data_IF_628154673978
#
_entry.id   IF_628154673978
#
_cell.length_a   1.000
_cell.length_b   1.000
_cell.length_c   1.000
_cell.angle_alpha   90.00
_cell.angle_beta   90.00
_cell.angle_gamma   90.00
#
_symmetry.space_group_name_H-M   'P 1'
#
loop_
_entity.id
_entity.type
_entity.pdbx_description
1 polymer ?
#
# COMPACT_ATOMS: atom_id res chain seq x y z
N UNK A 1 -0.43 19.48 40.76
CA UNK A 1 -0.10 21.45 39.69
C UNK A 1 -1.14 20.59 38.81
N UNK A 2 -2.62 20.77 38.97
CA UNK A 2 -3.43 20.96 37.36
C UNK A 2 -2.65 21.90 36.34
N UNK A 3 -2.53 20.89 35.69
CA UNK A 3 -2.48 21.87 34.35
C UNK A 3 -3.79 22.45 33.43
N UNK A 4 -3.90 23.97 33.42
CA UNK A 4 -4.90 24.71 33.41
C UNK A 4 -5.45 24.05 31.95
N UNK A 5 -5.59 23.48 31.71
CA UNK A 5 -6.55 22.90 30.18
C UNK A 5 -7.47 24.22 29.69
N UNK A 6 -7.95 24.90 30.21
CA UNK A 6 -8.99 26.32 29.44
C UNK A 6 -8.24 27.17 29.15
N UNK A 7 -6.61 27.66 29.37
CA UNK A 7 -6.42 28.31 28.99
C UNK A 7 -5.83 28.82 27.94
N UNK A 8 -5.26 27.37 27.06
CA UNK A 8 -4.58 27.19 25.67
C UNK A 8 -5.86 27.30 24.85
N UNK A 9 -7.03 27.36 25.06
CA UNK A 9 -8.18 27.07 24.02
C UNK A 9 -8.35 28.39 22.84
N UNK A 10 -8.05 29.26 23.49
CA UNK A 10 -8.10 30.61 22.00
C UNK A 10 -6.54 30.23 21.14
N UNK A 11 -5.70 30.17 21.64
CA UNK A 11 -4.48 29.84 20.89
C UNK A 11 -4.17 28.81 20.29
N UNK A 12 -5.05 27.34 20.62
CA UNK A 12 -5.15 26.43 19.96
C UNK A 12 -6.36 26.15 18.79
N UNK A 13 -7.58 27.40 18.87
CA UNK A 13 -7.99 27.46 17.86
C UNK A 13 -7.56 28.42 16.83
N UNK A 14 -6.75 29.57 17.03
CA UNK A 14 -6.02 30.40 15.78
C UNK A 14 -5.17 29.34 15.01
N UNK A 15 -4.35 28.17 15.98
CA UNK A 15 -3.61 27.22 15.09
C UNK A 15 -4.07 26.53 14.14
N UNK A 16 -5.30 26.12 14.93
CA UNK A 16 -6.08 25.32 14.00
C UNK A 16 -6.98 26.46 12.72
N UNK A 17 -7.18 27.16 12.55
CA UNK A 17 -7.71 28.03 11.50
C UNK A 17 -6.70 28.39 10.74
N UNK A 18 -5.23 29.05 11.23
CA UNK A 18 -4.35 28.70 10.07
C UNK A 18 -3.93 27.75 9.48
N UNK A 19 -3.81 26.81 9.98
CA UNK A 19 -3.33 25.00 9.93
C UNK A 19 -4.79 25.39 8.54
N UNK A 20 -6.11 24.96 8.70
CA UNK A 20 -6.60 24.43 7.82
C UNK A 20 -6.72 25.67 6.37
N UNK A 21 -6.71 26.78 6.83
CA UNK A 21 -6.41 27.86 6.08
C UNK A 21 -5.41 27.40 4.84
N UNK A 22 -4.40 27.52 5.38
CA UNK A 22 -2.65 27.04 4.58
C UNK A 22 -3.38 25.47 3.74
N UNK A 23 -3.77 24.62 4.66
CA UNK A 23 -4.69 23.28 4.05
C UNK A 23 -5.05 23.52 3.09
N UNK A 24 -6.50 24.50 3.09
CA UNK A 24 -7.23 24.62 1.98
C UNK A 24 -6.60 25.07 0.68
N UNK A 25 -5.50 26.22 1.25
CA UNK A 25 -4.97 27.47 -0.15
C UNK A 25 -4.31 25.98 -0.43
N UNK A 26 -3.38 24.95 -0.17
CA UNK A 26 -2.44 24.04 -0.90
C UNK A 26 -3.68 22.81 -1.35
N UNK A 27 -4.94 22.83 -1.31
CA UNK A 27 -5.27 21.43 -1.43
C UNK A 27 -5.43 20.23 -0.59
N UNK A 28 -5.05 20.20 0.41
CA UNK A 28 -5.36 19.76 1.65
C UNK A 28 -4.11 18.66 1.40
N UNK A 29 -3.05 18.93 1.23
CA UNK A 29 -2.00 17.97 1.35
C UNK A 29 -1.39 17.27 2.58
N UNK A 30 -1.98 17.43 3.37
CA UNK A 30 -2.00 16.65 4.78
C UNK A 30 -2.92 15.57 4.68
N UNK A 31 -4.16 15.75 4.01
CA UNK A 31 -4.78 14.92 4.07
C UNK A 31 -4.64 13.81 3.03
N UNK A 32 -3.86 13.86 1.60
CA UNK A 32 -3.79 13.26 0.88
C UNK A 32 -2.41 12.08 1.44
N UNK A 33 -1.53 12.90 2.25
CA UNK A 33 -0.19 12.52 2.29
C UNK A 33 -1.10 11.35 3.66
N UNK A 34 -1.91 11.23 4.55
CA UNK A 34 -2.64 10.09 5.32
C UNK A 34 -3.28 9.40 4.78
N UNK A 35 -3.82 9.90 3.47
CA UNK A 35 -4.85 8.51 2.56
C UNK A 35 -3.52 7.81 2.34
N UNK A 36 -2.67 8.19 1.27
CA UNK A 36 -1.79 7.70 1.15
C UNK A 36 -0.64 6.81 1.23
N UNK A 37 -0.03 6.94 2.71
CA UNK A 37 0.17 6.48 4.08
C UNK A 37 -0.77 5.16 4.00
N UNK A 38 -2.23 5.29 4.27
CA UNK A 38 -3.29 4.13 5.15
C UNK A 38 -3.25 3.45 3.63
N UNK A 39 -3.77 3.74 1.76
CA UNK A 39 -3.51 2.66 1.17
C UNK A 39 -2.48 2.13 1.26
N UNK A 40 -1.40 2.57 1.43
CA UNK A 40 -0.45 1.57 1.24
C UNK A 40 -0.32 0.55 2.72
N UNK A 41 -0.54 1.01 3.65
CA UNK A 41 -0.65 -0.55 4.60
C UNK A 41 -2.17 -1.04 4.21
N UNK A 42 -2.99 -0.94 3.92
CA UNK A 42 -3.88 -1.81 3.99
C UNK A 42 -3.37 -2.40 2.26
N UNK A 43 -2.86 -2.38 1.63
CA UNK A 43 -1.95 -3.39 0.59
C UNK A 43 -1.39 -4.13 1.12
N UNK A 44 -0.27 -3.84 2.20
CA UNK A 44 0.40 -4.44 2.80
C UNK A 44 -0.07 -5.78 3.68
N UNK A 45 -1.03 -5.24 4.39
CA UNK A 45 -1.96 -5.85 5.26
C UNK A 45 -3.39 -7.38 4.56
N UNK A 46 -3.44 -6.45 2.87
CA UNK A 46 -4.05 -7.70 2.49
C UNK A 46 -2.92 -8.51 1.71
N UNK A 47 -1.88 -8.28 1.55
CA UNK A 47 -0.85 -9.28 1.18
C UNK A 47 -0.55 -10.51 2.04
N UNK A 48 -0.40 -9.71 3.49
CA UNK A 48 -0.39 -10.53 4.71
C UNK A 48 -0.98 -11.50 4.60
N UNK A 49 -2.66 -10.96 5.09
CA UNK A 49 -3.97 -12.03 5.03
C UNK A 49 -4.05 -13.00 3.87
N UNK A 50 -3.59 -12.76 2.50
CA UNK A 50 -3.41 -13.46 1.57
C UNK A 50 -2.80 -14.43 1.59
N UNK A 51 -1.44 -14.25 1.95
CA UNK A 51 -0.72 -15.47 2.19
C UNK A 51 -0.68 -16.21 3.48
N UNK A 52 -1.23 -15.82 4.36
CA UNK A 52 -1.47 -16.46 5.87
C UNK A 52 -2.70 -17.67 5.74
N UNK A 53 -3.75 -16.69 4.64
CA UNK A 53 -4.44 -17.66 4.05
C UNK A 53 -3.87 -19.12 3.05
N UNK A 54 -2.88 -18.82 2.26
CA UNK A 54 -2.45 -19.80 1.42
C UNK A 54 -1.36 -20.65 2.27
N UNK A 55 -0.79 -20.48 3.47
CA UNK A 55 -0.17 -21.06 4.30
C UNK A 55 -1.34 -22.13 4.84
N UNK A 56 -2.57 -21.41 5.24
CA UNK A 56 -3.67 -22.47 6.07
C UNK A 56 -4.26 -23.64 5.08
N UNK A 57 -4.31 -23.23 3.88
CA UNK A 57 -4.93 -23.98 2.89
C UNK A 57 -3.90 -24.64 2.42
N UNK A 58 -2.52 -24.66 2.16
CA UNK A 58 -1.57 -25.53 1.48
C UNK A 58 -1.11 -26.62 2.76
N UNK A 59 -2.01 -27.89 1.94
CA UNK A 59 -1.68 -29.17 2.60
C UNK A 59 0.69 -30.00 3.22
N UNK A 60 0.84 -29.12 1.91
CA UNK A 60 1.83 -29.77 1.48
C UNK A 60 3.10 -28.61 2.06
N UNK A 61 3.15 -27.59 3.10
CA UNK A 61 3.74 -26.64 3.25
C UNK A 61 5.30 -27.22 3.05
N UNK A 62 5.59 -28.69 3.67
CA UNK A 62 7.18 -29.36 3.84
C UNK A 62 7.36 -29.30 2.48
N UNK A 63 7.18 -29.09 1.31
CA UNK A 63 7.31 -29.48 0.46
C UNK A 63 7.96 -28.24 -0.38
N UNK A 64 7.83 -26.89 0.08
CA UNK A 64 8.19 -25.25 -0.29
C UNK A 64 8.97 -25.30 0.40
N UNK A 65 10.44 -25.34 -0.42
CA UNK A 65 11.78 -25.17 -0.06
C UNK A 65 12.25 -24.15 0.75
N UNK A 66 11.54 -22.89 0.36
CA UNK A 66 11.59 -21.84 1.13
C UNK A 66 10.96 -22.26 2.93
N UNK A 67 10.00 -22.57 2.89
CA UNK A 67 9.67 -23.22 4.09
C UNK A 67 10.38 -23.84 5.01
N UNK A 68 10.94 -25.69 4.38
CA UNK A 68 11.64 -26.45 4.75
C UNK A 68 12.84 -25.61 5.35
N UNK A 69 13.85 -24.59 5.08
CA UNK A 69 14.93 -24.21 5.61
C UNK A 69 14.82 -23.06 6.73
N UNK A 70 13.49 -22.68 6.86
CA UNK A 70 13.10 -21.85 8.22
C UNK A 70 13.52 -22.33 9.49
N UNK A 71 14.20 -21.45 10.37
CA UNK A 71 14.60 -21.35 11.27
C UNK A 71 13.98 -20.73 12.34
N UNK A 72 13.49 -20.95 13.44
CA UNK A 72 12.42 -20.22 14.49
C UNK A 72 12.26 -21.02 16.05
N UNK A 73 12.13 -20.87 16.91
CA UNK A 73 12.26 -21.36 18.13
C UNK A 73 10.86 -21.86 18.15
N UNK A 74 10.71 -23.08 17.95
CA UNK A 74 9.59 -24.33 18.78
C UNK A 74 8.44 -24.00 18.95
N UNK A 75 8.83 -23.69 20.76
CA UNK A 75 8.39 -23.29 21.69
C UNK A 75 7.60 -22.15 21.47
N UNK A 76 7.72 -21.21 20.94
CA UNK A 76 6.90 -19.65 20.56
C UNK A 76 5.93 -20.16 19.54
N UNK A 77 6.07 -21.75 18.38
CA UNK A 77 5.25 -21.78 17.42
C UNK A 77 4.05 -22.63 17.84
N UNK A 78 4.37 -24.07 18.47
CA UNK A 78 3.70 -24.77 18.77
C UNK A 78 2.56 -24.85 19.68
N UNK A 79 2.70 -23.63 20.41
CA UNK A 79 1.48 -23.38 21.73
C UNK A 79 0.36 -22.09 21.13
N UNK A 80 0.90 -21.83 19.81
CA UNK A 80 0.11 -20.66 18.59
C UNK A 80 -1.03 -21.57 18.31
N UNK A 81 -1.92 -20.68 17.70
CA UNK A 81 -3.43 -21.25 17.30
C UNK A 81 -2.95 -21.23 15.57
N UNK A 82 -3.57 -21.98 14.86
CA UNK A 82 -3.41 -22.64 13.62
C UNK A 82 -3.38 -20.96 12.88
N UNK A 83 -3.82 -19.73 13.19
CA UNK A 83 -3.56 -18.74 12.64
C UNK A 83 -2.69 -17.89 12.94
N UNK A 84 -2.29 -18.11 14.12
CA UNK A 84 -0.67 -17.36 14.64
C UNK A 84 0.12 -18.36 14.24
N UNK A 85 0.18 -19.25 13.76
CA UNK A 85 1.57 -20.63 13.51
C UNK A 85 1.42 -19.68 11.76
N UNK A 86 0.30 -19.87 10.85
CA UNK A 86 0.66 -19.09 9.72
C UNK A 86 1.10 -17.84 9.75
N UNK A 87 1.14 -17.17 10.99
CA UNK A 87 1.25 -15.54 10.76
C UNK A 87 3.27 -15.94 11.26
N UNK A 88 3.56 -16.56 11.82
CA UNK A 88 4.85 -16.78 12.35
C UNK A 88 5.43 -17.17 11.36
N UNK A 89 4.81 -18.40 10.62
CA UNK A 89 5.67 -18.85 9.37
C UNK A 89 5.86 -17.80 8.01
N UNK A 90 5.01 -16.85 7.84
CA UNK A 90 4.77 -15.65 6.90
C UNK A 90 5.84 -14.61 7.92
N UNK A 91 6.15 -14.23 8.72
CA UNK A 91 7.02 -13.03 9.74
C UNK A 91 8.20 -13.86 9.41
N UNK A 92 8.78 -15.45 9.60
CA UNK A 92 9.74 -15.60 8.91
C UNK A 92 10.56 -15.49 7.88
N UNK A 93 9.36 -15.96 7.00
CA UNK A 93 9.70 -16.08 5.39
C UNK A 93 10.08 -13.99 4.80
N UNK A 94 9.24 -13.15 5.36
CA UNK A 94 9.98 -12.18 5.48
C UNK A 94 11.17 -11.39 6.10
N UNK A 95 11.54 -12.09 7.33
CA UNK A 95 12.52 -12.11 8.00
C UNK A 95 13.82 -12.67 7.11
N UNK A 96 13.95 -13.34 5.80
CA UNK A 96 14.85 -13.91 5.25
C UNK A 96 14.61 -12.85 3.93
N UNK A 97 16.17 -12.30 3.91
CA UNK A 97 16.54 -11.19 3.29
C UNK A 97 16.17 -12.13 1.41
N UNK A 98 16.64 -12.93 1.37
CA UNK A 98 16.77 -13.68 0.38
C UNK A 98 14.94 -14.00 -0.08
N UNK A 99 13.82 -14.14 0.67
CA UNK A 99 12.34 -13.96 0.12
C UNK A 99 12.43 -12.49 -0.31
N UNK A 100 12.38 -11.62 0.23
CA UNK A 100 12.13 -10.21 0.17
C UNK A 100 13.42 -9.36 -0.55
N UNK A 101 12.53 -9.15 -2.01
CA UNK A 101 13.12 -8.56 -3.62
C UNK A 101 13.29 -7.53 -3.96
N UNK A 102 13.86 -6.51 -4.12
CA UNK A 102 13.31 -5.55 -4.72
C UNK A 102 12.46 -4.40 -3.97
N UNK A 103 11.68 -3.79 -4.60
CA UNK A 103 10.68 -2.25 -3.53
C UNK A 103 9.90 -2.08 -4.36
N UNK A 104 9.03 -1.67 -4.09
CA UNK A 104 7.32 -1.37 -3.75
C UNK A 104 6.81 -3.14 -4.21
N UNK A 105 5.84 -3.13 -5.33
CA UNK A 105 5.56 -4.44 -5.57
C UNK A 105 6.31 -5.66 -5.73
N UNK A 106 7.41 -5.47 -5.86
CA UNK A 106 8.13 -6.44 -6.44
C UNK A 106 8.23 -6.80 -4.96
N UNK A 107 8.70 -6.57 -4.12
CA UNK A 107 8.64 -7.24 -2.75
C UNK A 107 7.60 -8.30 -1.92
N UNK A 108 5.81 -7.71 -2.18
CA UNK A 108 5.15 -9.02 -2.36
C UNK A 108 5.17 -9.57 -3.46
N UNK A 109 5.67 -9.44 -4.53
CA UNK A 109 5.93 -10.75 -5.71
C UNK A 109 6.57 -11.53 -5.46
N UNK A 110 7.95 -11.15 -4.69
CA UNK A 110 8.96 -12.22 -4.23
C UNK A 110 7.95 -13.69 -3.21
N UNK A 111 7.15 -12.38 -2.57
CA UNK A 111 6.05 -13.39 -1.29
C UNK A 111 5.46 -14.76 -2.06
N UNK A 112 4.69 -13.82 -3.31
CA UNK A 112 3.95 -14.32 -3.45
C UNK A 112 4.19 -15.56 -3.95
N UNK A 113 5.63 -15.75 -5.18
CA UNK A 113 6.42 -16.43 -5.50
C UNK A 113 6.52 -17.78 -5.11
N UNK A 114 6.90 -17.96 -3.82
CA UNK A 114 7.06 -18.96 -3.18
C UNK A 114 6.07 -19.99 -2.89
N UNK A 115 4.58 -19.62 -3.38
CA UNK A 115 3.25 -20.46 -3.17
C UNK A 115 2.44 -19.94 -4.94
N UNK A 116 3.89 -19.75 -5.59
CA UNK A 116 3.34 -19.65 -7.06
C UNK A 116 2.17 -18.71 -7.48
N UNK A 117 2.05 -17.89 -7.06
CA UNK A 117 1.21 -16.54 -6.99
C UNK A 117 1.39 -15.25 -7.48
N UNK A 118 3.01 -15.46 -7.67
CA UNK A 118 3.59 -14.15 -8.42
C UNK A 118 2.93 -14.38 -9.96
N UNK A 119 3.69 -12.92 -10.73
CA UNK A 119 3.24 -13.20 -11.86
C UNK A 119 3.39 -10.98 -12.73
N UNK A 120 3.38 -11.31 -14.10
CA UNK A 120 3.39 -10.15 -14.35
C UNK A 120 2.59 -9.19 -14.07
N UNK A 121 3.17 -7.53 -13.20
CA UNK A 121 2.48 -6.52 -13.30
C UNK A 121 2.84 -5.41 -14.41
N UNK A 122 1.40 -4.54 -14.71
CA UNK A 122 1.64 -3.61 -15.25
C UNK A 122 2.57 -2.81 -14.80
N UNK A 123 3.15 -2.22 -16.19
CA UNK A 123 4.33 -1.15 -15.80
C UNK A 123 4.13 0.03 -15.26
N UNK A 124 2.85 0.92 -15.65
CA UNK A 124 2.35 1.80 -14.88
C UNK A 124 1.85 1.55 -13.38
N UNK A 125 0.96 0.29 -13.30
CA UNK A 125 0.76 -0.29 -11.61
C UNK A 125 2.05 -0.14 -10.92
N UNK A 126 2.85 -0.98 -11.61
CA UNK A 126 4.02 -0.90 -11.05
C UNK A 126 4.90 -0.18 -10.47
N UNK A 127 5.07 1.20 -11.38
CA UNK A 127 6.21 2.35 -10.95
C UNK A 127 5.03 2.93 -10.42
N UNK A 128 3.58 2.74 -9.84
CA UNK A 128 2.91 4.10 -9.37
C UNK A 128 2.69 3.45 -7.80
N UNK A 129 3.07 1.71 -7.81
CA UNK A 129 3.00 1.07 -6.20
C UNK A 129 4.51 1.36 -5.85
N UNK A 130 5.62 1.81 -6.74
CA UNK A 130 7.18 2.25 -6.70
C UNK A 130 6.80 3.55 -5.66
N UNK A 131 6.68 4.30 -6.69
CA UNK A 131 6.08 5.40 -6.06
C UNK A 131 5.72 5.91 -4.45
N UNK A 132 4.71 5.60 -4.63
CA UNK A 132 3.66 4.97 -3.36
C UNK A 132 4.47 4.45 -1.87
N UNK A 133 5.57 3.57 -2.28
CA UNK A 133 6.04 3.26 -1.20
C UNK A 133 7.17 3.60 -0.55
N UNK A 134 7.89 4.15 -1.62
CA UNK A 134 8.63 5.24 -1.51
C UNK A 134 8.12 6.51 -0.82
N UNK A 135 7.43 7.10 -1.26
CA UNK A 135 6.60 8.27 -0.20
C UNK A 135 6.08 7.87 0.86
N UNK A 136 5.37 6.72 1.03
CA UNK A 136 5.13 6.75 2.41
C UNK A 136 6.33 6.20 3.38
N UNK A 137 7.37 5.85 3.18
CA UNK A 137 8.55 5.76 3.67
C UNK A 137 9.03 7.28 4.27
N UNK A 138 9.08 8.47 3.07
CA UNK A 138 9.24 9.51 3.95
C UNK A 138 8.55 10.78 4.37
N UNK A 139 7.14 10.14 4.13
CA UNK A 139 5.96 10.86 4.75
C UNK A 139 6.73 10.25 6.43
N UNK A 140 6.42 9.27 6.73
CA UNK A 140 6.57 8.03 8.22
C UNK A 140 7.86 8.62 8.64
N UNK A 141 8.87 8.56 7.84
CA UNK A 141 10.26 8.30 8.50
C UNK A 141 11.46 9.55 8.59
N UNK A 142 10.71 10.22 7.43
CA UNK A 142 12.07 11.37 7.40
C UNK A 142 11.02 13.18 7.16
N UNK A 143 10.15 12.88 7.84
CA UNK A 143 9.24 13.96 7.70
C UNK A 143 8.51 14.68 6.77
N UNK A 144 8.34 14.02 6.11
CA UNK A 144 7.74 14.34 4.78
C UNK A 144 8.88 14.72 3.65
N UNK A 145 10.13 14.62 4.24
CA UNK A 145 11.18 15.18 3.03
C UNK A 145 11.86 14.09 2.37
N UNK A 146 12.14 14.52 1.19
CA UNK A 146 12.61 13.44 0.06
C UNK A 146 14.01 12.78 0.71
N UNK A 147 14.23 12.22 0.92
CA UNK A 147 15.65 11.47 0.93
C UNK A 147 16.58 11.14 -0.35
N UNK A 148 17.32 10.72 -0.31
CA UNK A 148 18.54 10.13 -1.58
C UNK A 148 17.86 9.07 -2.38
N UNK A 149 17.23 7.90 -1.70
CA UNK A 149 16.38 7.27 -2.00
C UNK A 149 15.32 6.82 -2.88
N UNK A 150 14.51 7.89 -2.24
CA UNK A 150 13.02 8.63 -3.54
C UNK A 150 13.52 8.92 -4.57
N UNK A 151 14.85 10.15 -4.58
CA UNK A 151 14.88 10.95 -5.68
C UNK A 151 15.29 10.11 -6.82
N UNK A 152 16.47 8.47 -6.13
CA UNK A 152 17.28 7.84 -7.25
C UNK A 152 16.37 6.81 -7.98
N UNK A 153 14.86 6.08 -6.95
CA UNK A 153 13.88 5.52 -6.60
C UNK A 153 12.61 5.94 -8.32
N UNK A 154 12.50 6.70 -7.75
CA UNK A 154 11.57 7.45 -8.32
C UNK A 154 11.77 9.09 -9.00
N UNK A 155 12.88 8.64 -9.97
CA UNK A 155 14.02 9.80 -10.50
C UNK A 155 12.58 11.13 -11.35
N UNK A 156 11.61 10.20 -12.03
CA UNK A 156 10.34 10.90 -12.61
C UNK A 156 9.88 11.91 -11.57
N UNK A 157 10.06 11.98 -10.52
CA UNK A 157 8.91 12.79 -9.34
C UNK A 157 9.85 14.39 -9.80
N UNK A 158 11.00 14.43 -10.36
CA UNK A 158 11.50 15.48 -10.73
C UNK A 158 12.05 16.31 -9.32
N UNK A 159 11.79 15.75 -8.17
CA UNK A 159 12.24 16.72 -6.73
C UNK A 159 13.68 16.31 -6.44
N UNK A 160 14.64 16.96 -5.52
CA UNK A 160 15.87 17.04 -4.91
C UNK A 160 15.31 16.48 -3.59
N UNK A 161 16.45 16.16 -3.27
CA UNK A 161 16.72 15.50 -1.30
C UNK A 161 16.50 16.81 -0.99
N UNK A 162 15.73 16.66 0.42
CA UNK A 162 15.33 17.81 1.30
C UNK A 162 13.96 18.63 0.87
N UNK A 163 13.95 18.40 -0.44
CA UNK A 163 12.60 18.94 -0.81
C UNK A 163 11.10 18.40 0.35
N UNK A 164 10.10 19.23 0.34
CA UNK A 164 8.99 18.85 0.84
C UNK A 164 8.04 17.62 -0.11
N UNK A 165 7.64 16.59 0.53
CA UNK A 165 6.78 15.80 -0.45
C UNK A 165 5.51 16.16 0.27
N UNK A 166 4.55 16.76 -1.18
CA UNK A 166 3.06 17.36 -0.96
C UNK A 166 2.20 16.70 -1.85
N UNK A 167 1.39 15.46 -1.36
CA UNK A 167 0.70 14.95 -2.34
C UNK A 167 -0.77 15.72 -2.61
N UNK A 168 -1.10 15.39 -4.12
CA UNK A 168 -3.01 16.01 -4.51
C UNK A 168 -3.46 14.90 -4.40
N UNK A 169 -4.89 15.53 -4.67
CA UNK A 169 -5.93 14.44 -4.96
C UNK A 169 -5.29 13.45 -6.05
N UNK A 170 -4.69 14.22 -7.14
CA UNK A 170 -4.40 13.41 -8.63
C UNK A 170 -3.01 12.31 -7.82
N UNK A 171 -2.15 12.41 -6.95
CA UNK A 171 -1.43 11.87 -6.57
C UNK A 171 -2.34 10.45 -6.30
N UNK A 172 -3.09 10.86 -5.41
CA UNK A 172 -3.86 9.79 -4.49
C UNK A 172 -4.76 9.05 -5.36
N UNK A 173 -5.67 9.47 -5.99
CA UNK A 173 -6.35 8.97 -7.21
C UNK A 173 -5.21 7.40 -7.97
N UNK A 174 -4.51 8.25 -8.50
CA UNK A 174 -3.65 7.22 -9.18
C UNK A 174 -2.83 6.28 -8.31
N UNK A 175 -2.38 6.36 -6.48
CA UNK A 175 -1.90 5.12 -6.38
C UNK A 175 -3.00 4.65 -5.54
N UNK A 176 -4.42 4.66 -5.54
CA UNK A 176 -5.49 3.72 -5.24
C UNK A 176 -6.22 3.06 -5.86
N UNK A 177 -5.84 3.95 -7.33
CA UNK A 177 -6.33 2.85 -8.62
C UNK A 177 -4.97 1.75 -8.72
N UNK A 178 -4.19 2.22 -8.73
CA UNK A 178 -2.81 1.36 -9.08
C UNK A 178 -3.07 -0.26 -7.69
N UNK A 179 -3.54 0.22 -6.71
CA UNK A 179 -3.58 -0.43 -5.28
C UNK A 179 -5.01 -1.13 -6.07
N UNK A 180 -5.77 -0.77 -6.19
CA UNK A 180 -7.11 -1.89 -6.80
C UNK A 180 -6.98 -2.65 -7.83
N UNK A 181 -5.58 -2.22 -8.68
CA UNK A 181 -5.73 -2.80 -9.84
C UNK A 181 -4.75 -3.97 -9.65
N UNK A 182 -4.10 -3.99 -8.58
CA UNK A 182 -3.19 -5.07 -7.99
C UNK A 182 -3.27 -5.80 -7.12
N UNK A 183 -4.29 -5.58 -6.30
CA UNK A 183 -5.65 -6.75 -5.26
C UNK A 183 -6.38 -7.58 -6.81
N UNK A 184 -7.27 -6.85 -7.58
CA UNK A 184 -8.09 -7.22 -8.13
C UNK A 184 -6.97 -8.38 -9.23
N UNK A 185 -5.49 -7.70 -9.54
CA UNK A 185 -4.78 -8.75 -10.25
C UNK A 185 -4.25 -10.25 -9.94
N UNK A 186 -4.12 -10.03 -8.15
CA UNK A 186 -3.28 -10.88 -7.67
C UNK A 186 -4.52 -12.28 -7.25
N UNK A 187 -5.93 -11.75 -6.80
CA UNK A 187 -7.16 -12.56 -6.99
C UNK A 187 -7.51 -12.85 -7.83
N UNK A 188 -7.14 -12.63 -9.29
CA UNK A 188 -7.67 -12.99 -10.72
C UNK A 188 -6.54 -14.61 -10.86
N UNK A 189 -5.28 -14.21 -10.29
CA UNK A 189 -4.18 -15.45 -10.36
C UNK A 189 -4.73 -16.70 -9.27
N UNK A 190 -5.06 -16.29 -8.35
CA UNK A 190 -5.66 -17.30 -7.24
C UNK A 190 -6.98 -17.72 -8.29
N UNK A 191 -7.81 -17.07 -8.36
CA UNK A 191 -8.92 -17.73 -8.77
C UNK A 191 -9.04 -18.81 -10.11
N UNK A 192 -7.82 -18.60 -10.99
CA UNK A 192 -7.14 -19.24 -12.30
C UNK A 192 -6.62 -20.16 -11.65
N UNK A 193 -5.78 -20.28 -10.60
CA UNK A 193 -4.79 -21.44 -10.08
C UNK A 193 -5.83 -22.41 -9.34
N UNK A 194 -7.28 -22.00 -8.58
CA UNK A 194 -7.94 -22.58 -7.98
C UNK A 194 -9.32 -23.53 -9.10
N UNK A 195 -9.12 -22.50 -10.54
CA UNK A 195 -10.01 -23.28 -11.19
C UNK A 195 -11.45 -23.05 -11.20
N UNK A 196 -11.69 -21.91 -10.52
CA UNK A 196 -12.98 -21.08 -9.99
C UNK A 196 -13.34 -20.13 -10.88
N UNK A 197 -13.94 -20.96 -11.92
CA UNK A 197 -14.46 -20.43 -13.27
C UNK A 197 -15.50 -18.79 -13.15
N UNK A 198 -15.82 -18.75 -12.32
CA UNK A 198 -17.10 -18.00 -12.24
C UNK A 198 -16.27 -15.89 -11.91
N UNK A 199 -15.16 -16.04 -11.46
CA UNK A 199 -14.51 -14.92 -11.60
C UNK A 199 -14.44 -13.81 -12.31
N UNK A 200 -13.78 -14.38 -13.28
CA UNK A 200 -13.84 -13.62 -14.75
C UNK A 200 -14.93 -12.81 -15.36
N UNK A 201 -16.37 -13.01 -15.07
CA UNK A 201 -17.37 -11.95 -15.30
C UNK A 201 -17.51 -11.17 -14.13
N UNK A 202 -16.99 -11.13 -12.93
CA UNK A 202 -16.93 -10.30 -11.83
C UNK A 202 -15.84 -9.19 -12.19
N UNK A 203 -14.68 -9.97 -12.33
CA UNK A 203 -13.80 -8.95 -12.61
C UNK A 203 -13.48 -8.23 -13.71
N UNK A 204 -14.41 -8.66 -14.68
CA UNK A 204 -14.42 -7.58 -15.91
C UNK A 204 -15.29 -6.73 -15.45
N UNK A 205 -16.68 -7.06 -14.21
CA UNK A 205 -17.46 -6.14 -13.67
C UNK A 205 -16.49 -4.93 -12.90
N UNK A 206 -15.86 -5.43 -12.04
CA UNK A 206 -15.50 -4.83 -11.02
C UNK A 206 -14.32 -3.94 -11.68
N UNK A 207 -13.82 -4.40 -12.91
CA UNK A 207 -12.66 -3.12 -13.28
C UNK A 207 -13.34 -2.01 -14.68
N UNK A 208 -14.84 -2.64 -15.13
CA UNK A 208 -15.46 -1.88 -15.39
C UNK A 208 -16.05 -0.61 -14.57
N UNK A 209 -16.55 -1.13 -13.39
CA UNK A 209 -16.98 0.01 -12.05
C UNK A 209 -15.72 0.20 -11.58
N UNK A 210 -14.53 0.07 -11.69
CA UNK A 210 -13.26 0.88 -10.88
C UNK A 210 -13.43 2.05 -12.14
N UNK A 211 -13.02 1.21 -13.31
CA UNK A 211 -12.91 2.75 -14.43
C UNK A 211 -13.87 3.98 -14.03
N UNK A 212 -15.42 3.06 -14.07
CA UNK A 212 -16.38 4.69 -14.19
C UNK A 212 -15.93 5.65 -12.85
N UNK A 213 -15.80 5.09 -11.85
CA UNK A 213 -15.59 6.00 -10.74
C UNK A 213 -14.15 6.79 -11.24
N UNK A 214 -13.20 6.12 -11.36
CA UNK A 214 -11.63 6.78 -12.15
C UNK A 214 -12.51 7.94 -13.19
N UNK A 215 -13.44 7.98 -14.34
CA UNK A 215 -13.57 8.78 -14.72
C UNK A 215 -14.77 9.74 -14.70
N UNK A 216 -15.68 9.34 -13.46
CA UNK A 216 -16.46 10.40 -12.28
C UNK A 216 -15.80 11.40 -11.85
N UNK A 217 -14.38 11.01 -11.01
CA UNK A 217 -13.64 11.76 -10.46
C UNK A 217 -12.91 12.84 -11.72
N UNK A 218 -12.36 12.35 -12.77
CA UNK A 218 -11.61 13.17 -13.71
C UNK A 218 -12.27 13.95 -14.21
N UNK A 219 -14.21 13.69 -14.75
CA UNK A 219 -14.65 14.84 -14.82
C UNK A 219 -15.01 15.80 -13.82
N UNK A 220 -15.22 15.79 -12.61
CA UNK A 220 -15.55 16.49 -11.86
C UNK A 220 -14.30 17.16 -11.79
N UNK A 221 -12.92 17.22 -11.76
CA UNK A 221 -12.22 17.83 -12.15
C UNK A 221 -12.01 18.73 -13.30
N UNK A 222 -12.44 18.36 -14.25
CA UNK A 222 -12.83 19.12 -15.75
C UNK A 222 -13.94 20.22 -14.92
N UNK A 223 -14.93 20.02 -14.57
CA UNK A 223 -15.95 20.80 -14.29
C UNK A 223 -15.20 21.92 -13.52
N UNK A 224 -14.40 21.37 -12.58
CA UNK A 224 -13.89 22.44 -11.44
C UNK A 224 -13.42 23.42 -11.88
N UNK A 225 -12.03 23.16 -12.65
CA UNK A 225 -11.40 23.53 -13.45
C UNK A 225 -11.89 24.81 -14.67
N UNK A 226 -13.06 24.67 -15.07
CA UNK A 226 -13.91 25.71 -15.67
C UNK A 226 -15.19 26.55 -15.24
N UNK A 227 -14.96 26.18 -13.64
CA UNK A 227 -15.84 26.52 -12.88
C UNK A 227 -14.55 28.24 -12.04
N UNK A 228 -14.26 27.75 -12.05
CA UNK A 228 -12.72 28.72 -11.42
C UNK A 228 -11.64 29.74 -12.67
N UNK A 229 -11.72 28.90 -14.43
CA UNK A 229 -11.39 30.14 -14.57
C UNK A 229 -12.18 30.70 -16.02
#
# INVERSE_FOLDING_TARGET
>A
MGINEDRDLPEKMLYLGNFVEVQEKKGFPFLYNLLSIRIWTLLEAFVDEFLIKLILEEENLRSIKEIEKLKGELLNFIYKSRYEQADFILELLKSDQKNVTGFGVNRFESLLKIFGHDGQVEETVKRQLMELSQIRNVLVHKNGKADGRLVTNCSWLGINEGDEVNLDMGHFIRYMSSVHWYILEVFRRHFIKTNRNNFNDYLIHLQKETLKDVFKFVKIKNIRKKIEG
#
